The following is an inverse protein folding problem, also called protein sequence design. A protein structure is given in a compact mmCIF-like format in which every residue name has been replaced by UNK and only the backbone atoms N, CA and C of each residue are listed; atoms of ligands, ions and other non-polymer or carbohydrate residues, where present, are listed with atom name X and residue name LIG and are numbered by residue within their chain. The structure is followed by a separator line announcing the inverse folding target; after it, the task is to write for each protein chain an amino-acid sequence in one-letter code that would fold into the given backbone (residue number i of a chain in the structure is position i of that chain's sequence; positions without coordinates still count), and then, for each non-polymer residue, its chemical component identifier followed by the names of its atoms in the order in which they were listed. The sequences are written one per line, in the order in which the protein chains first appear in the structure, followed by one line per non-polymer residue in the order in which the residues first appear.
data_IF_994354768992
#
_entry.id   IF_994354768992
#
_cell.length_a   1.000
_cell.length_b   1.000
_cell.length_c   1.000
_cell.angle_alpha   90.00
_cell.angle_beta   90.00
_cell.angle_gamma   90.00
#
_symmetry.space_group_name_H-M   'P 1'
#
loop_
_entity.id
_entity.type
_entity.pdbx_description
1 polymer ?
#
# COMPACT_ATOMS: atom_id res chain seq x y z
N UNK A 1 9.65 -15.63 18.55
CA UNK A 1 9.94 -14.25 18.21
C UNK A 1 9.13 -14.36 16.23
N UNK A 2 8.26 -14.94 16.06
CA UNK A 2 7.57 -15.37 14.86
C UNK A 2 7.98 -14.52 13.85
N UNK A 3 9.13 -14.90 12.86
CA UNK A 3 9.00 -13.78 11.81
C UNK A 3 7.99 -14.17 10.80
N UNK A 4 7.37 -13.29 10.34
CA UNK A 4 5.57 -13.73 10.25
C UNK A 4 6.32 -13.46 8.04
N UNK A 5 5.93 -15.05 7.96
CA UNK A 5 6.59 -15.36 6.05
C UNK A 5 5.38 -14.40 5.21
N UNK A 6 4.91 -13.08 5.66
CA UNK A 6 4.07 -13.34 4.84
C UNK A 6 3.95 -11.72 4.51
N UNK A 7 5.18 -10.97 4.74
CA UNK A 7 5.28 -9.70 3.96
C UNK A 7 6.28 -9.94 2.52
N UNK A 8 5.49 -9.05 1.69
CA UNK A 8 6.15 -8.51 0.71
C UNK A 8 7.49 -7.81 0.46
N UNK A 9 8.90 -8.03 -0.27
CA UNK A 9 10.04 -6.94 -0.21
C UNK A 9 8.85 -5.57 -0.78
N UNK A 10 9.54 -4.61 -0.11
CA UNK A 10 8.91 -3.22 -0.59
C UNK A 10 10.00 -3.03 -2.08
N UNK A 11 11.05 -3.31 -2.26
CA UNK A 11 11.82 -3.11 -3.60
C UNK A 11 10.72 -3.83 -4.34
N UNK A 12 9.87 -4.88 -4.48
CA UNK A 12 9.20 -5.52 -5.33
C UNK A 12 8.19 -5.29 -5.67
N UNK A 13 7.38 -4.17 -4.56
CA UNK A 13 6.30 -3.69 -4.96
C UNK A 13 6.80 -2.42 -5.55
N UNK A 14 7.85 -1.55 -5.01
CA UNK A 14 7.95 -0.54 -6.05
C UNK A 14 8.72 -0.41 -7.27
N UNK A 15 9.38 -1.42 -7.50
CA UNK A 15 9.66 -1.85 -9.04
C UNK A 15 8.41 -2.12 -9.85
N UNK A 16 7.43 -2.98 -9.56
CA UNK A 16 6.22 -3.14 -10.29
C UNK A 16 5.08 -1.54 -10.34
N UNK A 17 5.28 -1.06 -9.36
CA UNK A 17 4.96 0.15 -9.34
C UNK A 17 5.35 1.31 -9.98
N UNK A 18 6.63 1.18 -10.58
CA UNK A 18 7.48 2.00 -11.39
C UNK A 18 8.00 2.82 -10.04
N UNK A 19 7.85 3.31 -8.97
CA UNK A 19 7.98 3.97 -8.04
C UNK A 19 7.22 5.44 -8.05
N UNK A 20 5.86 4.59 -8.32
CA UNK A 20 4.87 5.73 -8.47
C UNK A 20 3.51 5.29 -7.13
N UNK A 21 3.33 6.25 -6.31
CA UNK A 21 2.41 6.01 -5.43
C UNK A 21 1.04 5.51 -6.30
N UNK A 22 1.14 4.38 -5.39
CA UNK A 22 -0.48 4.02 -6.62
C UNK A 22 -1.72 4.34 -5.98
N UNK A 23 -1.78 5.37 -5.08
CA UNK A 23 -3.17 6.16 -4.59
C UNK A 23 -3.13 7.30 -5.55
N UNK A 24 -1.71 7.93 -5.66
CA UNK A 24 -1.69 9.78 -6.21
C UNK A 24 -1.02 9.81 -7.66
N UNK A 25 -0.28 8.60 -7.89
CA UNK A 25 0.66 8.65 -9.32
C UNK A 25 1.96 9.54 -9.14
N UNK A 26 1.89 10.26 -7.66
CA UNK A 26 3.51 10.71 -7.55
C UNK A 26 4.62 9.81 -7.50
N UNK A 27 5.95 10.70 -7.17
CA UNK A 27 7.43 9.98 -7.49
C UNK A 27 7.76 9.47 -6.14
N UNK A 28 8.11 8.01 -6.14
CA UNK A 28 7.92 7.72 -4.34
C UNK A 28 9.25 6.71 -4.16
N UNK A 29 10.10 6.78 -2.47
CA UNK A 29 11.30 6.13 -2.99
C UNK A 29 10.69 5.34 -1.68
N UNK A 30 11.98 4.48 -1.23
CA UNK A 30 11.46 3.48 0.35
C UNK A 30 11.91 4.43 1.48
N UNK A 31 12.47 6.01 1.10
CA UNK A 31 12.19 6.52 2.51
C UNK A 31 10.99 7.30 2.97
N UNK A 32 9.81 7.58 1.77
CA UNK A 32 8.85 8.16 1.84
C UNK A 32 7.19 7.71 1.46
N UNK A 33 7.63 5.98 1.61
CA UNK A 33 6.91 5.01 1.10
C UNK A 33 6.45 3.83 2.36
N UNK A 34 5.71 3.03 2.52
CA UNK A 34 5.05 1.86 2.99
C UNK A 34 4.50 1.20 2.01
N UNK A 35 4.36 -0.04 2.83
CA UNK A 35 3.11 -1.04 2.15
C UNK A 35 1.87 -1.14 2.91
N UNK A 36 1.02 -0.95 2.44
CA UNK A 36 -0.25 -1.25 2.45
C UNK A 36 -1.23 -2.14 1.74
N UNK A 37 -2.81 -2.14 2.60
CA UNK A 37 -3.32 -3.25 2.06
C UNK A 37 -4.52 -2.29 1.23
N UNK A 38 -4.62 -2.43 0.17
CA UNK A 38 -6.20 -1.92 -0.12
C UNK A 38 -7.38 -2.21 -0.18
N UNK A 39 -7.40 -3.75 0.46
CA UNK A 39 -8.27 -4.01 1.30
C UNK A 39 -7.88 -4.23 2.64
N UNK A 40 -8.67 -3.49 3.44
CA UNK A 40 -8.05 -3.25 5.23
C UNK A 40 -8.45 -4.89 5.35
N UNK A 41 -7.54 -5.31 6.51
CA UNK A 41 -7.20 -6.97 6.91
C UNK A 41 -8.25 -6.89 7.99
N UNK A 42 -9.00 -6.06 8.62
CA UNK A 42 -10.80 -6.05 9.62
C UNK A 42 -11.45 -6.37 8.72
N UNK A 43 -11.55 -6.02 7.13
CA UNK A 43 -12.94 -6.36 6.34
C UNK A 43 -12.14 -7.61 4.86
N UNK A 44 -11.48 -8.65 5.84
CA UNK A 44 -11.43 -9.54 4.79
C UNK A 44 -9.92 -9.72 4.03
N UNK A 45 -9.18 -8.44 4.24
CA UNK A 45 -8.08 -8.25 3.46
C UNK A 45 -7.14 -9.27 3.45
N UNK A 46 -6.45 -9.91 2.58
CA UNK A 46 -5.34 -11.01 2.87
C UNK A 46 -3.77 -9.95 2.15
N UNK A 47 -2.55 -11.01 2.51
CA UNK A 47 -1.21 -10.18 2.53
C UNK A 47 -0.97 -10.63 0.40
N UNK A 48 -2.01 -11.04 0.01
CA UNK A 48 -1.74 -11.42 -1.81
C UNK A 48 -1.03 -10.28 -1.94
N UNK A 49 -0.43 -10.91 -3.27
CA UNK A 49 0.98 -9.55 -4.03
C UNK A 49 -0.04 -8.42 -4.32
N UNK A 50 -1.83 -8.99 -4.68
CA UNK A 50 -3.23 -7.98 -5.66
C UNK A 50 -3.25 -7.21 -4.30
N UNK A 51 -3.03 -7.66 -3.52
CA UNK A 51 -4.04 -6.44 -1.97
C UNK A 51 -2.95 -5.79 -1.52
N UNK A 52 -1.42 -6.13 -1.84
CA UNK A 52 -0.40 -5.17 -1.15
C UNK A 52 0.06 -4.20 -2.60
N UNK A 53 0.10 -2.88 -2.11
CA UNK A 53 0.31 -1.52 -2.60
C UNK A 53 1.37 -0.46 -2.33
N UNK A 54 2.24 -0.29 -2.74
CA UNK A 54 2.89 1.22 -1.64
C UNK A 54 2.64 2.69 -2.42
N UNK A 55 2.01 2.92 -0.98
CA UNK A 55 1.51 4.39 -1.49
C UNK A 55 2.47 5.26 -0.86
N UNK A 56 2.07 7.06 -0.86
CA UNK A 56 3.29 7.95 -0.32
C UNK A 56 2.75 7.93 1.21
N UNK A 57 3.51 8.42 2.05
CA UNK A 57 2.61 8.59 3.29
C UNK A 57 1.52 8.83 3.66
N UNK A 58 1.00 10.37 2.79
CA UNK A 58 -0.01 11.59 3.25
C UNK A 58 -0.70 10.82 2.13
N UNK A 59 -0.73 10.23 1.09
CA UNK A 59 -1.72 9.11 1.20
C UNK A 59 -2.25 8.15 1.83
N UNK A 60 -1.61 6.86 2.54
CA UNK A 60 -1.25 6.24 3.03
C UNK A 60 -1.91 6.85 4.69
N UNK A 61 -1.71 7.79 5.35
CA UNK A 61 -2.56 8.49 6.00
C UNK A 61 -3.88 9.04 6.11
N UNK A 62 -4.02 9.53 4.67
CA UNK A 62 -5.07 10.11 4.73
C UNK A 62 -6.16 8.69 4.17
N UNK A 63 -5.39 7.95 3.77
CA UNK A 63 -6.81 6.60 3.25
C UNK A 63 -7.28 5.95 4.84
N UNK A 64 -6.24 5.78 5.80
CA UNK A 64 -6.44 5.22 7.17
C UNK A 64 -6.81 3.84 6.72
N UNK A 65 -8.13 3.13 8.06
CA UNK A 65 -8.51 2.63 7.79
C UNK A 65 -9.87 2.25 6.65
N UNK A 66 -10.22 3.28 5.26
CA UNK A 66 -11.06 3.52 4.43
C UNK A 66 -10.63 2.84 3.68
N UNK A 67 -11.41 1.47 2.62
CA UNK A 67 -11.46 0.73 1.65
C UNK A 67 -10.54 1.84 0.77
N UNK A 68 -9.63 1.39 -0.13
CA UNK A 68 -9.28 2.32 -1.12
C UNK A 68 -10.19 2.48 -2.34
N UNK A 69 -10.72 1.76 -2.86
CA UNK A 69 -12.22 2.56 -3.71
C UNK A 69 -12.87 3.62 -3.15
N UNK A 70 -13.19 3.77 -2.19
CA UNK A 70 -14.24 4.77 -1.18
C UNK A 70 -13.07 5.98 -1.17
N UNK A 71 -11.29 5.60 -0.56
CA UNK A 71 -10.71 6.72 -0.67
C UNK A 71 -10.72 7.74 -2.19
N UNK A 72 -10.23 6.76 -3.02
CA UNK A 72 -10.37 7.37 -4.66
C UNK A 72 -10.81 7.81 -5.18
N UNK A 73 -12.13 7.65 -4.72
CA UNK A 73 -13.16 8.82 -4.92
C UNK A 73 -13.39 9.71 -4.61
N UNK A 74 -12.20 10.86 -3.31
CA UNK A 74 -12.47 11.33 -2.71
C UNK A 74 -10.94 12.23 -2.95
N UNK A 75 -10.47 11.95 -3.94
CA UNK A 75 -9.25 12.23 -4.45
C UNK A 75 -8.93 13.05 -6.34
#
# INVERSE_FOLDING_TARGET
MTVTRDRWPLGSILAREKRRCFYTGRKITTQNCYLDHVIPQVGFGNNSYKNIVAPCYDANSMKNDKPADEFIRLL
#
